data_IF_900178592556
#
_entry.id   IF_900178592556
#
_cell.length_a   1.000
_cell.length_b   1.000
_cell.length_c   1.000
_cell.angle_alpha   90.00
_cell.angle_beta   90.00
_cell.angle_gamma   90.00
#
_symmetry.space_group_name_H-M   'P 1'
#
loop_
_entity.id
_entity.type
_entity.pdbx_description
1 polymer ?
#
# COMPACT_ATOMS: atom_id res chain seq x y z
N UNK A 1 -6.55 -0.55 -12.47
CA UNK A 1 -6.11 -1.03 -11.56
C UNK A 1 -7.70 -0.98 -10.23
N UNK A 2 -7.35 -2.22 -9.86
CA UNK A 2 -8.78 -2.06 -8.54
C UNK A 2 -8.12 -1.02 -7.44
N UNK A 3 -7.01 -1.09 -7.22
CA UNK A 3 -6.30 -0.15 -6.25
C UNK A 3 -6.17 0.92 -6.49
N UNK A 4 -6.06 1.48 -7.79
CA UNK A 4 -5.22 2.46 -8.55
C UNK A 4 -6.09 3.75 -7.64
N UNK A 5 -7.22 3.92 -7.39
CA UNK A 5 -7.66 5.21 -6.28
C UNK A 5 -6.66 4.77 -4.91
N UNK A 6 -6.32 4.03 -4.22
CA UNK A 6 -5.41 4.00 -3.62
C UNK A 6 -4.45 4.82 -3.35
N UNK A 7 -3.73 4.06 -4.66
CA UNK A 7 -2.11 4.15 -4.90
C UNK A 7 -1.87 5.70 -5.48
N UNK A 8 -2.94 6.65 -5.63
CA UNK A 8 -3.09 8.36 -6.05
C UNK A 8 -3.22 8.75 -4.73
N UNK A 9 -4.12 8.09 -3.75
CA UNK A 9 -4.10 8.66 -2.70
C UNK A 9 -3.10 8.48 -1.59
N UNK A 10 -2.53 7.39 -1.41
CA UNK A 10 -0.74 7.61 -1.12
C UNK A 10 -0.04 8.18 -1.72
N UNK A 11 -0.01 8.73 -3.06
CA UNK A 11 0.99 9.61 -3.20
C UNK A 11 0.89 11.18 -3.07
N UNK A 12 -0.33 11.14 -2.65
CA UNK A 12 -0.65 12.76 -3.11
C UNK A 12 -0.74 12.93 -1.04
N UNK A 13 -1.59 11.98 -0.24
CA UNK A 13 -1.63 12.22 0.76
C UNK A 13 -1.38 11.42 2.00
N UNK A 14 -0.39 10.52 1.34
CA UNK A 14 0.29 9.47 2.39
C UNK A 14 -0.95 8.78 3.22
N UNK A 15 -1.95 8.51 2.62
CA UNK A 15 -2.84 7.69 3.68
C UNK A 15 -3.48 6.96 2.16
N UNK A 16 -3.80 5.25 2.37
CA UNK A 16 -5.01 4.88 1.44
C UNK A 16 -6.38 5.56 1.49
N UNK A 17 -7.23 5.37 0.91
CA UNK A 17 -8.66 5.18 0.85
C UNK A 17 -9.27 4.78 1.30
N UNK A 18 -11.16 4.73 0.72
CA UNK A 18 -11.86 3.40 1.27
C UNK A 18 -11.40 2.15 0.28
N UNK A 19 -11.46 0.74 0.67
CA UNK A 19 -11.44 -0.58 0.18
C UNK A 19 -12.44 -0.92 -0.70
N UNK A 20 -11.84 -0.92 -1.51
CA UNK A 20 -13.06 -1.33 -3.15
C UNK A 20 -13.52 -2.71 -3.22
N UNK A 21 -13.47 -3.35 -2.32
CA UNK A 21 -14.03 -5.04 -2.02
C UNK A 21 -14.78 -4.37 -0.97
N UNK A 22 -15.07 -4.00 0.42
CA UNK A 22 -16.09 -3.86 1.38
C UNK A 22 -16.36 -2.55 1.61
N UNK A 23 -15.64 -1.24 0.61
CA UNK A 23 -15.90 -0.10 1.58
C UNK A 23 -15.38 0.01 2.20
N UNK A 24 -15.12 -0.02 3.27
CA UNK A 24 -14.29 -0.04 5.21
C UNK A 24 -13.56 1.20 4.46
N UNK A 25 -13.46 1.98 5.37
CA UNK A 25 -11.73 3.36 5.20
C UNK A 25 -11.07 2.57 6.38
N UNK A 26 -11.11 0.98 6.57
CA UNK A 26 -9.81 0.76 7.83
C UNK A 26 -8.79 0.00 6.55
N UNK A 27 -8.24 0.99 5.92
CA UNK A 27 -7.24 0.72 5.04
C UNK A 27 -5.60 1.08 5.60
N UNK A 28 -4.50 0.00 4.97
CA UNK A 28 -3.35 0.52 5.29
C UNK A 28 -2.68 0.39 4.39
N UNK A 29 -1.13 0.71 4.71
CA UNK A 29 -0.47 0.07 3.73
C UNK A 29 1.06 0.49 4.05
N UNK A 30 1.82 -0.33 3.50
CA UNK A 30 3.28 -0.18 4.12
C UNK A 30 4.42 0.10 2.04
N UNK A 31 5.28 0.39 2.28
CA UNK A 31 6.24 0.95 0.97
C UNK A 31 7.65 0.77 1.77
N UNK A 32 8.60 -0.20 1.08
CA UNK A 32 9.73 -0.61 1.68
C UNK A 32 10.73 -0.30 0.38
N UNK A 33 11.92 0.06 0.88
CA UNK A 33 13.24 0.24 -0.26
C UNK A 33 13.70 -0.89 -0.24
N UNK A 34 14.36 -1.49 -1.53
CA UNK A 34 15.59 -2.13 -1.49
C UNK A 34 16.56 -2.04 -2.16
N UNK A 35 16.75 -0.67 -2.77
CA UNK A 35 17.38 -0.05 -3.57
C UNK A 35 17.75 1.15 -2.74
N UNK A 36 18.71 1.47 -2.06
CA UNK A 36 18.47 2.78 -1.68
C UNK A 36 18.90 3.94 -2.42
N UNK A 37 20.02 3.49 -3.40
CA UNK A 37 20.49 4.77 -4.51
C UNK A 37 19.84 4.66 -5.61
N UNK A 38 18.77 4.15 -5.79
CA UNK A 38 17.51 4.46 -6.57
C UNK A 38 16.26 4.61 -6.11
N UNK A 39 15.94 4.41 -4.76
CA UNK A 39 14.52 4.78 -3.93
C UNK A 39 13.54 3.80 -4.34
N UNK A 40 14.30 2.54 -5.20
CA UNK A 40 13.04 1.51 -6.22
C UNK A 40 13.11 0.65 -4.77
N UNK A 41 11.98 -0.19 -4.39
CA UNK A 41 11.18 -1.00 -3.71
C UNK A 41 9.93 -1.47 -4.30
N UNK A 42 9.56 -2.05 -3.12
CA UNK A 42 8.07 -2.80 -3.54
C UNK A 42 6.98 -1.97 -2.11
N UNK A 43 5.74 -2.15 -2.12
CA UNK A 43 4.31 -1.95 -1.80
C UNK A 43 3.36 -3.03 -1.72
N UNK A 44 2.70 -2.76 -0.06
CA UNK A 44 1.45 -3.25 0.13
C UNK A 44 0.00 -2.76 0.11
N UNK A 45 -1.06 -2.67 -0.14
CA UNK A 45 -1.76 -2.29 0.44
C UNK A 45 -2.93 -2.97 0.62
N UNK A 46 -3.39 -2.81 1.69
CA UNK A 46 -4.76 -4.01 1.99
C UNK A 46 -5.72 -2.99 3.18
N UNK A 47 -6.41 -3.77 2.95
CA UNK A 47 -7.70 -3.54 4.14
C UNK A 47 -7.92 -4.38 5.57
N UNK A 48 -7.92 -3.94 6.55
CA UNK A 48 -7.67 -4.43 7.89
C UNK A 48 -9.04 -5.47 8.09
N UNK A 49 -10.47 -5.32 7.70
CA UNK A 49 -11.25 -5.74 7.91
C UNK A 49 -11.65 -7.01 6.52
N UNK A 50 -11.44 -7.08 5.60
CA UNK A 50 -11.98 -8.09 4.72
C UNK A 50 -10.61 -9.08 3.97
N UNK A 51 -9.69 -8.12 4.71
CA UNK A 51 -7.89 -8.65 4.00
C UNK A 51 -7.60 -8.67 2.87
N UNK A 52 -8.63 -8.37 2.13
CA UNK A 52 -7.60 -7.89 0.57
C UNK A 52 -7.00 -7.42 0.75
N UNK A 53 -5.89 -7.28 -0.19
CA UNK A 53 -4.53 -6.87 -0.45
C UNK A 53 -4.03 -6.93 -1.79
N UNK A 54 -3.11 -5.85 -1.94
CA UNK A 54 -2.67 -5.76 -3.01
C UNK A 54 -0.92 -5.49 -3.13
N UNK A 55 -0.02 -6.02 -3.39
CA UNK A 55 1.18 -6.05 -3.78
C UNK A 55 2.08 -5.29 -5.06
N UNK A 56 2.59 -4.37 -5.01
CA UNK A 56 3.15 -3.66 -5.92
C UNK A 56 4.61 -4.13 -5.75
N UNK A 57 4.73 -4.85 -6.98
CA UNK A 57 5.98 -5.44 -6.92
C UNK A 57 7.00 -4.29 -7.08
N UNK A 58 6.81 -2.72 -7.88
CA UNK A 58 7.79 -2.42 -8.33
C UNK A 58 7.63 -0.98 -8.07
N UNK A 59 8.12 -0.04 -7.19
CA UNK A 59 8.15 1.23 -7.27
C UNK A 59 9.16 2.06 -7.00
N UNK A 60 9.19 3.51 -7.18
CA UNK A 60 9.84 4.82 -6.69
C UNK A 60 9.27 4.84 -5.40
N UNK A 61 9.94 4.77 -3.66
CA UNK A 61 9.48 5.08 -2.50
C UNK A 61 10.00 6.07 -2.41
N UNK A 62 9.60 7.47 -1.81
CA UNK A 62 9.39 8.13 -1.43
C UNK A 62 10.20 7.77 0.00
N UNK A 63 11.05 8.10 0.69
CA UNK A 63 11.69 8.43 2.18
C UNK A 63 10.40 8.75 3.28
N UNK A 64 9.25 9.55 3.08
CA UNK A 64 8.47 10.33 4.43
C UNK A 64 7.29 8.99 3.70
N UNK A 65 7.21 8.05 2.89
CA UNK A 65 6.08 6.99 2.81
C UNK A 65 6.06 5.81 3.91
N UNK A 66 5.04 5.51 4.71
CA UNK A 66 4.82 4.72 5.65
C UNK A 66 6.00 3.22 5.35
N UNK A 67 6.65 3.02 6.23
CA UNK A 67 7.66 1.44 6.44
C UNK A 67 7.43 0.51 7.99
N UNK A 68 6.05 0.05 7.80
CA UNK A 68 5.50 -1.07 9.05
C UNK A 68 5.58 -2.23 8.08
N UNK A 69 5.79 -3.41 9.62
CA UNK A 69 5.31 -4.20 9.14
C UNK A 69 3.73 -4.93 8.64
N UNK A 70 4.03 -6.11 7.14
CA UNK A 70 3.02 -6.14 6.58
C UNK A 70 1.69 -6.91 7.58
N UNK A 71 1.02 -7.21 8.05
CA UNK A 71 -0.05 -8.08 8.58
C UNK A 71 0.20 -9.70 7.84
N UNK A 72 0.16 -10.49 8.53
CA UNK A 72 -0.03 -11.78 7.81
C UNK A 72 -1.67 -12.32 7.73
N UNK A 73 -2.08 -13.10 6.48
CA UNK A 73 -3.34 -13.59 6.22
C UNK A 73 -4.10 -12.63 5.54
N UNK A 74 -2.98 -11.79 4.68
CA UNK A 74 -3.87 -11.11 3.74
C UNK A 74 -4.28 -11.81 1.93
N UNK A 75 -5.11 -11.77 1.68
CA UNK A 75 -5.90 -12.42 0.30
C UNK A 75 -5.11 -11.47 -0.94
N UNK A 76 -4.40 -11.52 -1.64
CA UNK A 76 -4.05 -10.91 -2.78
C UNK A 76 -4.69 -11.15 -4.37
#
# INVERSE_FOLDING_TARGET
>A
MKWEKNLKSIIEENAPGNCHVCNSINTDYSMHIIDDKTNMGYGVIWCNDCKNAFHISRIKVSPNMKNIPVPEGLKY
#
